data_IF_017956983970
#
_entry.id   IF_017956983970
#
_cell.length_a   1.000
_cell.length_b   1.000
_cell.length_c   1.000
_cell.angle_alpha   90.00
_cell.angle_beta   90.00
_cell.angle_gamma   90.00
#
_symmetry.space_group_name_H-M   'P 1'
#
loop_
_entity.id
_entity.type
_entity.pdbx_description
1 polymer ?
#
# COMPACT_ATOMS: atom_id res chain seq x y z
N UNK A 1 23.00 19.00 -16.32
CA UNK A 1 22.68 18.47 -15.87
C UNK A 1 22.19 18.53 -15.39
N UNK A 2 22.14 18.46 -15.05
CA UNK A 2 21.62 18.55 -14.35
C UNK A 2 21.05 18.18 -13.61
N UNK A 3 20.83 18.51 -13.28
CA UNK A 3 20.30 18.05 -12.79
C UNK A 3 19.15 17.53 -12.35
N UNK A 4 19.44 17.97 -12.82
CA UNK A 4 18.15 17.06 -13.17
C UNK A 4 17.76 15.83 -13.12
N UNK A 5 18.36 15.37 -12.59
CA UNK A 5 18.38 14.29 -12.27
C UNK A 5 17.31 13.84 -11.30
N UNK A 6 16.86 14.29 -10.62
CA UNK A 6 15.97 14.42 -9.51
C UNK A 6 15.10 13.72 -10.01
N UNK A 7 14.65 14.25 -10.68
CA UNK A 7 13.39 14.18 -11.07
C UNK A 7 13.30 12.95 -11.38
N UNK A 8 14.00 12.31 -11.72
CA UNK A 8 14.29 11.27 -12.04
C UNK A 8 13.61 10.32 -11.98
N UNK A 9 13.22 10.51 -10.67
CA UNK A 9 12.54 9.89 -10.06
C UNK A 9 10.96 9.82 -10.04
N UNK A 10 10.58 9.39 -11.48
CA UNK A 10 9.32 9.64 -12.02
C UNK A 10 8.60 9.12 -11.17
N UNK A 11 7.30 9.66 -11.10
CA UNK A 11 6.22 9.11 -10.22
C UNK A 11 5.92 8.03 -10.55
N UNK A 12 6.17 7.35 -11.94
CA UNK A 12 5.47 5.86 -12.28
C UNK A 12 6.47 4.94 -11.63
N UNK A 13 7.76 5.07 -11.31
CA UNK A 13 8.76 4.59 -10.46
C UNK A 13 7.80 4.53 -9.29
N UNK A 14 7.61 5.65 -8.23
CA UNK A 14 7.16 5.36 -7.07
C UNK A 14 6.32 4.10 -7.03
N UNK A 15 4.86 4.92 -8.14
CA UNK A 15 3.77 3.91 -7.88
C UNK A 15 4.26 1.93 -8.44
N UNK A 16 5.05 2.05 -9.24
CA UNK A 16 5.52 0.41 -9.12
C UNK A 16 6.27 -0.03 -8.29
N UNK A 17 6.82 0.48 -7.19
CA UNK A 17 7.44 0.25 -5.77
C UNK A 17 6.36 0.13 -4.94
N UNK A 18 5.23 0.82 -5.05
CA UNK A 18 3.77 0.82 -4.06
C UNK A 18 3.19 -0.32 -4.48
N UNK A 19 3.21 -0.99 -5.40
CA UNK A 19 2.67 -2.06 -6.16
C UNK A 19 3.11 -3.25 -6.28
N UNK A 20 4.46 -3.20 -6.08
CA UNK A 20 5.49 -4.40 -5.75
C UNK A 20 5.29 -4.94 -4.30
N UNK A 21 4.89 -3.73 -3.63
CA UNK A 21 4.95 -3.43 -2.01
C UNK A 21 3.63 -3.86 -1.73
N UNK A 22 2.45 -4.32 -2.73
CA UNK A 22 0.85 -4.95 -2.04
C UNK A 22 1.58 -5.87 -2.50
N UNK A 23 2.29 -6.33 -4.09
CA UNK A 23 1.94 -7.69 -4.21
C UNK A 23 3.00 -9.09 -3.06
N UNK A 24 3.88 -8.13 -2.41
CA UNK A 24 4.02 -8.78 -1.38
C UNK A 24 3.19 -9.47 -0.38
N UNK A 25 2.60 -8.04 0.07
CA UNK A 25 2.17 -8.03 1.25
C UNK A 25 0.45 -9.36 0.74
N UNK A 26 0.09 -9.18 -0.35
CA UNK A 26 -1.22 -10.42 -0.80
C UNK A 26 -0.22 -11.49 -0.85
N UNK A 27 0.94 -11.45 -1.26
CA UNK A 27 1.43 -13.17 -0.96
C UNK A 27 1.38 -13.46 0.73
N UNK A 28 1.69 -12.75 1.45
CA UNK A 28 1.83 -13.03 2.42
C UNK A 28 0.53 -13.21 3.30
N UNK A 29 -0.50 -12.75 2.71
CA UNK A 29 -2.00 -12.75 2.99
C UNK A 29 -2.27 -13.91 2.53
N UNK A 30 -1.92 -14.28 1.46
CA UNK A 30 -2.47 -16.00 0.65
C UNK A 30 -1.64 -16.57 1.72
N UNK A 31 -0.93 -16.58 2.01
CA UNK A 31 -0.07 -18.11 2.72
C UNK A 31 -0.30 -18.29 4.51
N UNK A 32 -0.92 -16.71 4.90
CA UNK A 32 -1.43 -16.83 6.17
C UNK A 32 -2.90 -17.29 6.28
N UNK A 33 -3.87 -17.09 5.20
CA UNK A 33 -5.31 -17.64 4.95
C UNK A 33 -4.86 -19.10 4.75
N UNK A 34 -4.15 -19.53 4.32
CA UNK A 34 -4.23 -20.72 3.83
C UNK A 34 -3.52 -21.90 5.10
N UNK A 35 -3.60 -21.27 5.88
CA UNK A 35 -2.54 -21.93 7.06
C UNK A 35 -4.09 -21.41 8.27
N UNK A 36 -4.87 -20.55 7.99
CA UNK A 36 -6.35 -20.63 8.95
C UNK A 36 -6.97 -21.85 7.94
N UNK A 37 -7.15 -21.63 6.93
CA UNK A 37 -8.16 -22.63 6.41
C UNK A 37 -7.58 -24.06 6.44
N UNK A 38 -6.53 -24.41 6.52
CA UNK A 38 -5.81 -25.68 7.25
C UNK A 38 -5.67 -26.07 8.38
N UNK A 39 -6.34 -24.99 9.41
CA UNK A 39 -6.44 -24.72 11.00
C UNK A 39 -5.33 -24.84 12.06
N UNK A 40 -4.71 -24.47 10.83
CA UNK A 40 -2.85 -24.46 11.46
C UNK A 40 -2.46 -23.28 11.97
N UNK A 41 -3.57 -21.91 12.00
CA UNK A 41 -2.96 -20.67 12.02
C UNK A 41 -2.84 -20.46 13.41
N UNK A 42 -2.08 -19.24 14.11
CA UNK A 42 -1.56 -19.11 15.42
C UNK A 42 -2.53 -17.68 15.59
N UNK A 43 -2.59 -17.73 17.50
CA UNK A 43 -3.00 -16.38 17.35
C UNK A 43 -2.15 -15.28 16.31
N UNK A 44 -1.11 -15.25 16.38
CA UNK A 44 0.25 -14.56 16.04
C UNK A 44 -0.10 -14.22 14.51
N UNK A 45 -0.18 -15.68 13.56
CA UNK A 45 -0.80 -14.93 12.49
C UNK A 45 -2.07 -14.63 12.50
N UNK A 46 -3.04 -14.53 13.08
CA UNK A 46 -3.92 -13.95 13.04
C UNK A 46 -4.12 -12.37 13.35
N UNK A 47 -2.79 -12.03 14.18
CA UNK A 47 -2.79 -10.81 14.24
C UNK A 47 -2.01 -10.22 13.31
N UNK A 48 -1.55 -11.33 12.88
CA UNK A 48 -0.33 -10.54 11.37
C UNK A 48 -1.51 -10.23 10.22
N UNK A 49 -2.28 -10.80 9.99
CA UNK A 49 -3.11 -10.79 8.34
C UNK A 49 -4.23 -9.81 9.47
N UNK A 50 -4.66 -9.31 10.52
CA UNK A 50 -5.32 -7.59 10.92
C UNK A 50 -4.43 -6.40 10.23
N UNK A 51 -2.79 -7.15 10.47
CA UNK A 51 -1.71 -5.77 9.92
C UNK A 51 -1.57 -5.59 8.39
N UNK A 52 -1.80 -7.10 7.78
CA UNK A 52 -1.51 -6.89 6.38
C UNK A 52 -2.69 -6.20 6.15
N UNK A 53 -3.89 -6.21 6.56
CA UNK A 53 -5.17 -5.54 6.05
C UNK A 53 -4.84 -3.84 5.72
N UNK A 54 -4.53 -3.95 6.89
CA UNK A 54 -4.32 -1.73 7.23
C UNK A 54 -3.11 -1.44 6.72
N UNK A 55 -2.33 -2.44 6.34
CA UNK A 55 -1.17 -1.87 5.43
C UNK A 55 -1.67 -2.05 3.92
N UNK A 56 -2.15 -2.96 3.43
CA UNK A 56 -2.78 -3.07 2.23
C UNK A 56 -3.93 -1.94 1.64
N UNK A 57 -4.72 -1.64 3.16
CA UNK A 57 -5.54 -0.02 2.32
C UNK A 57 -5.34 0.88 2.88
N UNK A 58 -3.79 1.29 3.51
CA UNK A 58 -2.53 2.53 3.34
C UNK A 58 -2.34 2.03 1.86
N UNK A 59 -1.93 0.92 1.46
CA UNK A 59 -0.91 1.05 -0.18
C UNK A 59 -2.09 1.59 -0.88
N UNK A 60 -3.25 0.98 -0.87
CA UNK A 60 -4.13 1.45 -2.12
C UNK A 60 -4.64 2.88 -2.22
N UNK A 61 -4.84 3.32 -0.57
CA UNK A 61 -5.21 4.63 -0.54
C UNK A 61 -3.83 5.54 -0.89
N UNK A 62 -2.41 4.82 -0.63
CA UNK A 62 -1.84 5.90 -1.29
C UNK A 62 -1.62 6.07 -3.19
N UNK A 63 -1.93 4.99 -3.20
CA UNK A 63 -1.96 5.01 -4.96
C UNK A 63 -3.15 6.22 -5.39
N UNK A 64 -4.14 6.01 -4.67
CA UNK A 64 -5.39 6.69 -5.07
C UNK A 64 -5.11 8.18 -5.07
N UNK A 65 -4.26 8.54 -3.64
CA UNK A 65 -3.76 9.77 -3.59
C UNK A 65 -2.88 10.07 -4.86
N UNK A 66 -1.68 9.64 -5.21
CA UNK A 66 -0.73 10.09 -6.02
C UNK A 66 -1.45 10.39 -7.41
N UNK A 67 -2.67 9.03 -7.71
CA UNK A 67 -3.30 9.34 -9.24
C UNK A 67 -4.15 10.89 -9.27
N UNK A 68 -4.80 11.21 -8.03
CA UNK A 68 -5.77 12.42 -7.82
C UNK A 68 -4.54 13.49 -7.90
N UNK A 69 -3.08 13.65 -7.77
CA UNK A 69 -2.42 15.03 -7.39
C UNK A 69 -2.03 14.54 -8.81
N UNK A 70 -1.70 13.43 -9.69
CA UNK A 70 -1.38 13.84 -11.18
C UNK A 70 -2.30 14.29 -11.96
N UNK A 71 -3.76 13.71 -11.44
CA UNK A 71 -4.90 14.28 -12.62
C UNK A 71 -4.79 16.04 -12.08
N UNK A 72 -4.35 16.53 -11.34
CA UNK A 72 -5.01 17.65 -10.49
C UNK A 72 -3.94 18.30 -10.94
N UNK A 73 -2.49 17.86 -11.95
CA UNK A 73 -1.45 19.05 -12.25
C UNK A 73 -0.59 18.80 -10.99
N UNK A 74 -0.53 18.13 -9.96
CA UNK A 74 0.37 18.29 -9.18
C UNK A 74 1.34 17.55 -8.88
N UNK A 75 2.42 17.50 -7.69
CA UNK A 75 3.17 16.75 -7.28
C UNK A 75 2.83 15.07 -6.60
N UNK A 76 2.56 13.82 -7.43
CA UNK A 76 2.25 12.83 -6.63
C UNK A 76 2.79 12.50 -5.28
N UNK A 77 4.51 13.03 -5.14
CA UNK A 77 5.11 12.65 -4.20
C UNK A 77 4.75 13.46 -2.89
N UNK A 78 3.70 14.54 -2.93
CA UNK A 78 2.79 14.82 -1.98
C UNK A 78 2.07 14.13 -1.22
N UNK A 79 1.71 13.04 -1.80
CA UNK A 79 0.95 12.34 -1.19
C UNK A 79 1.33 11.74 0.25
N UNK A 80 0.68 11.07 1.02
CA UNK A 80 0.90 10.63 2.39
C UNK A 80 0.07 9.78 3.26
N UNK A 81 0.82 8.40 3.57
CA UNK A 81 0.23 7.47 4.29
C UNK A 81 -0.52 7.51 5.60
N UNK A 82 -1.84 7.45 4.91
CA UNK A 82 -2.86 8.04 6.07
C UNK A 82 -3.01 7.04 6.89
N UNK A 83 -3.49 7.26 8.21
CA UNK A 83 -3.42 6.90 9.57
C UNK A 83 -4.97 5.45 9.14
N UNK A 84 -4.69 4.44 9.81
CA UNK A 84 -5.77 3.14 9.79
C UNK A 84 -7.34 3.72 9.95
N UNK A 85 -7.43 4.90 11.24
CA UNK A 85 -9.07 5.33 11.08
C UNK A 85 -9.11 6.02 10.27
N UNK A 86 -8.37 6.93 8.98
CA UNK A 86 -8.83 7.74 8.56
C UNK A 86 -9.07 6.57 7.02
N UNK A 87 -8.06 5.63 6.87
CA UNK A 87 -8.83 4.55 5.63
C UNK A 87 -9.95 3.95 6.09
N UNK A 88 -9.73 3.37 7.06
CA UNK A 88 -11.27 2.54 7.25
C UNK A 88 -12.20 3.29 7.13
N UNK A 89 -12.03 4.59 7.39
CA UNK A 89 -13.22 5.53 7.57
C UNK A 89 -13.92 5.26 6.10
N UNK A 90 -13.58 5.85 4.85
CA UNK A 90 -13.55 5.27 3.66
C UNK A 90 -14.84 4.39 3.56
N UNK A 91 -14.48 3.34 4.30
CA UNK A 91 -15.77 2.22 3.95
C UNK A 91 -16.87 2.12 4.53
N UNK A 92 -17.10 3.57 5.13
CA UNK A 92 -18.55 3.40 6.19
C UNK A 92 -19.90 4.70 5.37
#
# INVERSE_FOLDING_TARGET
MPGGPRREHAPEMEDAQIHTDIEQLVQEEHDLWQREAAGSATDEDRRRLESLKVSLDQSWDLLRQRRALREAGRDPDAADVRGKNVVEGYEQ
#
